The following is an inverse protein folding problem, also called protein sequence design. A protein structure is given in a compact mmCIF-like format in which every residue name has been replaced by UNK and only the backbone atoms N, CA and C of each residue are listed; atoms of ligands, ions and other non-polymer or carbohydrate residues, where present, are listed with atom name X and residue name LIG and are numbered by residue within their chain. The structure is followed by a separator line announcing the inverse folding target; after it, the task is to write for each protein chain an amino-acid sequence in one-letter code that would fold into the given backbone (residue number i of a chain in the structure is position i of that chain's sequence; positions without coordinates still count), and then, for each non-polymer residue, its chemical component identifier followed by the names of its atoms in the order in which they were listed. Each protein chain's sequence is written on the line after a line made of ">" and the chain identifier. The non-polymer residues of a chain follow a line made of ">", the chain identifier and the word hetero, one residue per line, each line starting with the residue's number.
data_IF_323588724506
#
_entry.id   IF_323588724506
#
_cell.length_a   1.000
_cell.length_b   1.000
_cell.length_c   1.000
_cell.angle_alpha   90.00
_cell.angle_beta   90.00
_cell.angle_gamma   90.00
#
_symmetry.space_group_name_H-M   'P 1'
#
loop_
_entity.id
_entity.type
_entity.pdbx_description
1 polymer ?
#
# COMPACT_ATOMS: atom_id res chain seq x y z
N UNK A 1 23.57 47.22 -16.40
CA UNK A 1 24.75 45.83 -16.57
C UNK A 1 23.38 44.47 -16.87
N UNK A 2 23.71 44.57 -18.62
CA UNK A 2 22.78 43.63 -18.90
C UNK A 2 23.12 41.77 -18.32
N UNK A 3 22.68 41.81 -17.31
CA UNK A 3 23.01 39.83 -16.56
C UNK A 3 22.26 38.33 -17.34
N UNK A 4 21.02 38.99 -18.13
CA UNK A 4 20.47 37.62 -18.57
C UNK A 4 20.94 37.58 -20.28
N UNK A 5 22.23 38.51 -20.84
CA UNK A 5 22.36 38.20 -21.75
C UNK A 5 23.80 37.45 -21.65
N UNK A 6 24.35 37.47 -20.26
CA UNK A 6 25.72 36.70 -20.27
C UNK A 6 25.13 35.23 -20.08
N UNK A 7 24.22 35.04 -19.03
CA UNK A 7 23.47 33.55 -18.84
C UNK A 7 23.36 32.79 -20.18
N UNK A 8 22.56 33.95 -21.04
CA UNK A 8 22.11 33.37 -22.52
C UNK A 8 23.61 32.85 -22.97
N UNK A 9 24.57 33.43 -23.40
CA UNK A 9 25.91 32.99 -24.38
C UNK A 9 26.49 31.46 -23.38
N UNK A 10 26.20 31.52 -22.48
CA UNK A 10 26.59 30.13 -21.38
C UNK A 10 25.87 29.54 -22.07
N UNK A 11 24.17 29.69 -21.53
CA UNK A 11 23.95 28.34 -22.22
C UNK A 11 23.82 27.62 -23.37
N UNK A 12 24.06 28.73 -24.85
CA UNK A 12 24.55 28.67 -26.13
C UNK A 12 25.94 28.31 -26.21
N UNK A 13 26.92 28.45 -25.59
CA UNK A 13 28.02 27.29 -25.37
C UNK A 13 27.27 25.77 -25.68
N UNK A 14 27.30 25.47 -23.88
CA UNK A 14 26.10 24.22 -23.53
C UNK A 14 25.88 23.32 -24.95
N UNK A 15 25.20 24.43 -25.54
CA UNK A 15 24.48 23.62 -26.35
C UNK A 15 24.97 23.41 -27.54
N UNK A 16 25.67 24.30 -28.01
CA UNK A 16 26.92 23.66 -28.89
C UNK A 16 27.84 23.09 -28.51
N UNK A 17 28.09 22.55 -27.57
CA UNK A 17 29.21 21.36 -27.29
C UNK A 17 28.02 19.69 -27.31
N UNK A 18 27.24 20.06 -26.79
CA UNK A 18 26.29 18.83 -26.98
C UNK A 18 26.05 18.76 -28.33
N UNK A 19 25.53 19.61 -29.32
CA UNK A 19 24.88 19.97 -30.61
C UNK A 19 26.17 19.06 -31.97
N UNK A 20 27.54 19.22 -31.28
CA UNK A 20 28.56 18.94 -32.23
C UNK A 20 29.06 17.59 -31.82
N UNK A 21 28.40 16.70 -31.20
CA UNK A 21 28.42 15.62 -30.55
C UNK A 21 29.19 14.88 -29.36
N UNK A 22 28.14 14.44 -28.85
CA UNK A 22 28.49 13.26 -27.62
C UNK A 22 29.74 13.43 -26.64
N UNK A 23 30.65 14.01 -26.76
CA UNK A 23 31.37 13.94 -25.85
C UNK A 23 31.29 14.69 -24.49
N UNK A 24 31.52 13.74 -23.35
CA UNK A 24 30.70 14.77 -22.39
C UNK A 24 32.07 15.95 -21.45
N UNK A 25 31.55 16.61 -21.15
CA UNK A 25 32.72 17.75 -20.92
C UNK A 25 33.47 17.35 -19.96
N UNK A 26 34.85 17.40 -20.10
CA UNK A 26 35.94 16.79 -18.97
C UNK A 26 35.46 17.93 -17.57
N UNK A 27 35.95 17.06 -16.38
CA UNK A 27 35.52 17.43 -15.37
C UNK A 27 36.23 18.96 -15.02
N UNK A 28 37.60 19.43 -15.50
CA UNK A 28 38.37 20.50 -16.02
C UNK A 28 37.61 21.32 -16.17
N UNK A 29 36.64 21.14 -17.60
CA UNK A 29 36.09 22.21 -18.77
C UNK A 29 34.83 22.59 -17.85
N UNK A 30 33.98 21.87 -17.00
CA UNK A 30 32.87 21.91 -16.48
C UNK A 30 33.07 22.90 -15.35
N UNK A 31 33.97 22.57 -14.31
CA UNK A 31 34.84 23.69 -13.68
C UNK A 31 35.04 24.98 -13.43
N UNK A 32 35.56 25.22 -14.62
CA UNK A 32 36.23 26.18 -15.67
C UNK A 32 34.52 27.19 -16.03
N UNK A 33 33.43 26.51 -16.66
CA UNK A 33 32.63 27.01 -16.84
C UNK A 33 31.64 27.51 -15.66
N UNK A 34 31.94 26.70 -14.45
CA UNK A 34 31.34 26.76 -13.39
C UNK A 34 31.93 28.51 -12.56
N UNK A 35 33.12 28.01 -12.69
CA UNK A 35 33.83 29.56 -12.33
C UNK A 35 33.68 30.34 -12.83
N UNK A 36 33.21 30.56 -13.80
CA UNK A 36 33.17 31.61 -15.05
C UNK A 36 31.52 32.38 -14.21
N UNK A 37 31.05 31.08 -13.64
CA UNK A 37 28.98 31.63 -13.36
C UNK A 37 29.31 31.80 -11.69
N UNK A 38 30.44 31.48 -11.05
CA UNK A 38 30.75 31.81 -9.27
C UNK A 38 30.85 33.27 -9.42
N UNK A 39 31.28 33.83 -10.44
CA UNK A 39 30.96 35.35 -10.48
C UNK A 39 29.14 35.82 -10.26
N UNK A 40 28.41 35.36 -10.35
CA UNK A 40 26.84 35.12 -10.25
C UNK A 40 26.58 34.49 -9.42
N UNK A 41 26.65 35.40 -8.27
CA UNK A 41 26.20 34.79 -6.85
C UNK A 41 24.58 34.57 -7.11
N UNK A 42 24.09 33.26 -7.38
CA UNK A 42 22.61 33.03 -7.35
C UNK A 42 22.34 32.95 -5.62
N UNK A 43 21.79 33.96 -5.51
CA UNK A 43 21.30 33.84 -3.92
C UNK A 43 20.16 33.23 -3.41
N UNK A 44 20.08 33.19 -2.19
CA UNK A 44 19.08 31.90 -1.59
C UNK A 44 18.59 31.47 -2.22
N UNK A 45 17.62 30.49 -2.67
CA UNK A 45 16.34 30.51 -3.50
C UNK A 45 15.41 30.69 -2.55
N UNK A 46 14.33 32.05 -3.54
CA UNK A 46 13.30 32.08 -2.81
C UNK A 46 12.38 30.82 -2.68
N UNK A 47 12.06 30.74 -1.25
CA UNK A 47 11.56 29.14 -1.11
C UNK A 47 10.04 29.54 -1.49
N UNK A 48 9.84 28.91 -3.01
CA UNK A 48 8.51 29.17 -3.46
C UNK A 48 7.07 28.62 -2.56
N UNK A 49 6.70 29.89 -2.22
CA UNK A 49 6.05 29.97 -1.71
C UNK A 49 4.62 28.85 -2.27
N UNK A 50 3.87 28.16 -1.24
CA UNK A 50 3.25 26.72 -1.58
C UNK A 50 2.19 27.71 -2.39
N UNK A 51 1.94 27.79 -3.10
CA UNK A 51 0.52 28.40 -3.71
C UNK A 51 -0.93 27.66 -3.25
N UNK A 52 -1.31 28.61 -2.44
CA UNK A 52 -3.03 27.62 -1.78
C UNK A 52 -3.47 27.60 -2.98
N UNK A 53 -3.71 26.36 -3.53
CA UNK A 53 -4.42 26.26 -4.87
C UNK A 53 -4.88 24.38 -5.05
N UNK A 54 -5.91 24.55 -5.22
CA UNK A 54 -6.53 22.71 -5.57
C UNK A 54 -5.70 21.96 -6.43
N UNK A 55 -4.72 21.09 -5.89
CA UNK A 55 -3.79 20.61 -6.89
C UNK A 55 -4.46 19.90 -8.29
N UNK A 56 -3.92 20.33 -9.21
CA UNK A 56 -4.50 20.08 -10.41
C UNK A 56 -4.99 18.23 -10.69
N UNK A 57 -5.64 17.99 -10.84
CA UNK A 57 -6.21 16.23 -11.08
C UNK A 57 -4.77 16.06 -12.09
N UNK A 58 -4.21 15.18 -11.40
CA UNK A 58 -3.29 14.50 -12.41
C UNK A 58 -4.36 13.09 -13.42
N UNK A 59 -3.92 13.85 -14.29
CA UNK A 59 -4.54 12.82 -15.68
C UNK A 59 -3.66 11.63 -15.68
N UNK A 60 -4.17 10.29 -15.58
CA UNK A 60 -3.93 8.90 -15.35
C UNK A 60 -2.82 9.02 -16.55
N UNK A 61 -1.71 8.68 -16.62
CA UNK A 61 -0.38 8.02 -17.62
C UNK A 61 -0.61 6.70 -17.89
N UNK A 62 -0.21 6.38 -19.28
CA UNK A 62 0.13 4.80 -19.75
C UNK A 62 0.73 4.03 -18.56
N UNK A 63 1.36 4.29 -17.73
CA UNK A 63 2.43 3.78 -16.85
C UNK A 63 1.63 4.01 -15.63
N UNK A 64 0.37 4.38 -15.41
CA UNK A 64 -0.62 4.15 -13.83
C UNK A 64 -1.11 3.29 -14.26
N UNK A 65 -1.85 2.83 -15.73
CA UNK A 65 -2.71 1.43 -16.13
C UNK A 65 -1.73 0.94 -16.15
N UNK A 66 -0.82 0.70 -16.87
CA UNK A 66 0.27 -0.62 -16.48
C UNK A 66 0.48 -1.01 -15.35
N UNK A 67 0.29 -0.35 -14.22
CA UNK A 67 1.11 -0.52 -12.71
C UNK A 67 -0.51 -1.16 -11.92
N UNK A 68 -1.45 -0.34 -12.29
CA UNK A 68 -2.60 -1.11 -12.15
C UNK A 68 -3.00 -2.48 -12.94
N UNK A 69 -3.18 -2.58 -13.89
CA UNK A 69 -3.26 -3.94 -14.66
C UNK A 69 -1.85 -5.31 -13.38
N UNK A 70 -0.80 -4.58 -13.31
CA UNK A 70 0.25 -5.67 -12.84
C UNK A 70 -0.37 -6.01 -11.33
N UNK A 71 -0.93 -4.72 -10.56
CA UNK A 71 -1.07 -4.81 -9.28
C UNK A 71 -2.57 -5.29 -8.91
N UNK A 72 -3.48 -5.09 -10.61
CA UNK A 72 -4.94 -6.03 -10.34
C UNK A 72 -4.56 -7.81 -10.33
N UNK A 73 -3.66 -8.13 -11.19
CA UNK A 73 -3.24 -9.24 -10.37
C UNK A 73 -3.11 -10.53 -9.65
N UNK A 74 -2.02 -9.53 -8.89
CA UNK A 74 -1.19 -9.82 -7.88
C UNK A 74 -3.26 -9.79 -6.80
N UNK A 75 -3.82 -9.14 -6.50
CA UNK A 75 -4.89 -8.95 -5.62
C UNK A 75 -6.27 -9.67 -6.25
N UNK A 76 -5.82 -9.97 -7.15
CA UNK A 76 -6.72 -11.27 -7.88
C UNK A 76 -6.07 -12.87 -7.47
N UNK A 77 -4.94 -12.39 -7.00
CA UNK A 77 -4.25 -13.81 -6.64
C UNK A 77 -4.27 -13.91 -5.61
N UNK A 78 -4.41 -12.69 -4.65
CA UNK A 78 -4.76 -12.67 -3.20
C UNK A 78 -6.02 -13.08 -2.39
N UNK A 79 -6.98 -12.47 -3.57
CA UNK A 79 -8.57 -12.74 -3.26
C UNK A 79 -9.10 -14.60 -4.01
N UNK A 80 -8.06 -14.83 -4.56
CA UNK A 80 -8.68 -16.57 -4.54
C UNK A 80 -8.98 -17.14 -3.15
N UNK A 81 -10.31 -17.29 -3.10
CA UNK A 81 -10.42 -18.29 -1.67
C UNK A 81 -9.20 -19.01 -1.40
N UNK A 82 -8.57 -19.31 -0.57
CA UNK A 82 -8.00 -20.45 -0.04
C UNK A 82 -8.70 -21.64 -0.46
N UNK A 83 -8.22 -22.23 -1.35
CA UNK A 83 -8.24 -23.47 -1.79
C UNK A 83 -7.60 -24.25 -0.49
N UNK A 84 -8.36 -24.38 0.59
CA UNK A 84 -6.95 -25.14 1.54
C UNK A 84 -7.74 -26.79 1.19
N UNK A 85 -6.93 -27.23 0.76
CA UNK A 85 -6.86 -28.68 0.18
C UNK A 85 -6.08 -29.43 1.54
N UNK A 86 -6.64 -30.26 2.46
CA UNK A 86 -6.02 -30.55 3.44
C UNK A 86 -5.93 -30.79 4.91
N UNK A 87 -6.90 -29.08 5.24
CA UNK A 87 -6.74 -29.01 6.51
C UNK A 87 -8.37 -29.97 6.81
N UNK A 88 -8.52 -30.35 7.68
CA UNK A 88 -9.97 -30.81 8.12
C UNK A 88 -10.69 -29.64 8.38
N UNK A 89 -11.43 -28.97 8.13
CA UNK A 89 -12.37 -27.74 8.52
C UNK A 89 -13.54 -28.18 9.11
N UNK A 90 -13.31 -27.64 10.51
CA UNK A 90 -14.87 -27.47 11.30
C UNK A 90 -15.63 -26.89 10.34
N UNK A 91 -17.07 -27.91 10.24
CA UNK A 91 -17.79 -26.80 9.41
C UNK A 91 -18.67 -26.35 10.41
N UNK A 92 -19.01 -25.39 9.96
CA UNK A 92 -19.85 -23.88 10.37
C UNK A 92 -20.52 -24.23 10.96
N UNK A 93 -21.35 -25.17 10.96
CA UNK A 93 -23.05 -25.17 11.28
C UNK A 93 -22.67 -26.56 12.29
N UNK A 94 -21.77 -27.51 12.76
CA UNK A 94 -21.55 -28.51 13.86
C UNK A 94 -20.92 -26.98 15.09
N UNK A 95 -20.36 -25.89 14.30
CA UNK A 95 -20.09 -25.05 15.44
C UNK A 95 -21.16 -24.36 16.32
N UNK A 96 -21.77 -24.09 15.35
CA UNK A 96 -23.60 -23.23 15.87
C UNK A 96 -24.23 -24.57 16.72
N UNK A 97 -24.29 -25.49 16.32
CA UNK A 97 -25.06 -26.52 17.10
C UNK A 97 -24.27 -26.23 18.28
N UNK A 98 -23.19 -26.48 18.46
CA UNK A 98 -22.54 -26.13 19.98
C UNK A 98 -22.75 -25.27 20.46
N UNK A 99 -23.04 -24.13 20.52
CA UNK A 99 -23.53 -22.45 20.71
C UNK A 99 -24.60 -22.80 21.06
N UNK A 100 -25.78 -23.10 20.41
CA UNK A 100 -26.83 -23.45 20.64
C UNK A 100 -27.63 -24.52 21.65
N UNK A 101 -26.50 -25.60 21.83
CA UNK A 101 -27.02 -26.71 23.18
C UNK A 101 -26.71 -25.43 24.14
N UNK A 102 -25.32 -24.91 23.98
CA UNK A 102 -24.71 -23.97 25.28
C UNK A 102 -26.00 -23.14 25.96
N UNK A 103 -26.30 -22.25 24.82
CA UNK A 103 -27.51 -21.46 25.29
C UNK A 103 -28.44 -21.63 25.59
N UNK A 104 -29.02 -23.16 25.54
CA UNK A 104 -29.89 -23.85 25.63
C UNK A 104 -29.34 -24.38 27.09
N UNK A 105 -28.88 -24.90 27.59
CA UNK A 105 -28.07 -25.00 28.88
C UNK A 105 -27.94 -23.64 29.64
N UNK A 106 -28.03 -22.70 29.57
CA UNK A 106 -28.19 -21.45 30.25
C UNK A 106 -27.11 -20.80 30.77
N UNK A 107 -25.90 -21.04 29.83
CA UNK A 107 -24.57 -20.61 29.97
C UNK A 107 -24.57 -19.49 29.13
N UNK A 108 -23.85 -18.30 30.21
CA UNK A 108 -23.88 -16.74 30.13
C UNK A 108 -22.95 -16.71 28.92
N UNK A 109 -23.90 -15.54 27.94
CA UNK A 109 -23.04 -15.21 26.89
C UNK A 109 -21.08 -14.82 26.74
N UNK A 110 -21.03 -14.50 27.47
CA UNK A 110 -19.43 -13.94 27.91
C UNK A 110 -18.70 -14.98 27.81
N UNK A 111 -19.60 -16.47 28.60
CA UNK A 111 -18.36 -18.08 28.70
C UNK A 111 -18.64 -19.15 27.35
N UNK A 112 -19.44 -18.58 26.38
CA UNK A 112 -19.77 -19.33 25.24
C UNK A 112 -18.62 -19.70 24.53
N UNK A 113 -18.07 -18.80 23.99
CA UNK A 113 -16.66 -19.02 23.16
C UNK A 113 -15.69 -19.62 23.73
N UNK A 114 -15.32 -18.93 24.99
CA UNK A 114 -14.32 -20.45 26.08
C UNK A 114 -14.74 -21.53 26.40
N UNK A 115 -16.01 -21.90 26.29
CA UNK A 115 -16.44 -23.10 26.42
C UNK A 115 -16.75 -24.11 25.62
N UNK A 116 -17.15 -23.35 24.64
CA UNK A 116 -17.15 -23.97 23.65
C UNK A 116 -15.15 -24.45 22.42
N UNK A 117 -14.50 -23.96 22.82
CA UNK A 117 -12.84 -23.78 22.39
C UNK A 117 -12.71 -24.74 23.78
N UNK A 118 -12.81 -25.08 24.87
CA UNK A 118 -12.75 -25.97 25.68
C UNK A 118 -12.75 -27.10 25.32
N UNK A 119 -13.98 -27.19 24.78
CA UNK A 119 -14.71 -28.22 24.37
C UNK A 119 -14.11 -29.26 23.07
N UNK A 120 -13.61 -27.97 21.66
CA UNK A 120 -13.28 -28.54 20.85
C UNK A 120 -11.58 -28.66 21.08
N UNK A 121 -10.93 -28.51 22.31
CA UNK A 121 -9.94 -28.91 23.05
C UNK A 121 -9.55 -30.05 23.18
N UNK A 122 -10.67 -30.55 23.69
CA UNK A 122 -10.62 -31.93 24.39
C UNK A 122 -10.35 -33.25 22.93
N UNK A 123 -11.34 -32.91 22.43
CA UNK A 123 -11.07 -33.30 21.17
C UNK A 123 -9.80 -33.52 20.23
N UNK A 124 -8.93 -34.32 20.13
CA UNK A 124 -7.31 -34.23 20.03
C UNK A 124 -8.15 -34.43 18.19
N UNK A 125 -8.85 -35.11 17.49
CA UNK A 125 -9.34 -35.59 15.92
C UNK A 125 -9.72 -34.38 15.20
N UNK A 126 -10.25 -33.20 16.32
CA UNK A 126 -10.74 -32.07 15.47
C UNK A 126 -9.86 -31.32 15.43
N UNK A 127 -9.69 -30.13 14.25
CA UNK A 127 -8.94 -28.81 13.73
C UNK A 127 -9.31 -27.96 15.28
N UNK A 128 -8.82 -27.51 15.94
CA UNK A 128 -9.04 -26.25 17.10
C UNK A 128 -9.39 -24.95 16.32
N UNK A 129 -10.57 -24.23 16.77
CA UNK A 129 -10.07 -23.27 15.42
C UNK A 129 -10.05 -22.19 16.69
N UNK A 130 -9.30 -21.01 15.87
CA UNK A 130 -8.93 -19.80 16.91
C UNK A 130 -10.17 -19.21 17.70
N UNK A 131 -9.87 -18.31 18.29
CA UNK A 131 -11.06 -17.92 19.51
C UNK A 131 -11.79 -16.51 18.72
N UNK A 132 -10.93 -15.90 17.78
CA UNK A 132 -11.45 -14.83 16.30
C UNK A 132 -12.51 -15.75 15.74
N UNK A 133 -12.46 -16.72 15.31
CA UNK A 133 -12.91 -16.98 14.48
C UNK A 133 -14.24 -17.72 15.30
N UNK A 134 -14.11 -18.33 16.30
CA UNK A 134 -15.82 -18.45 17.39
C UNK A 134 -16.21 -17.25 17.72
N UNK A 135 -15.75 -16.28 17.86
CA UNK A 135 -16.23 -15.17 17.73
C UNK A 135 -17.38 -14.45 16.49
N UNK A 136 -16.56 -14.59 15.60
CA UNK A 136 -17.10 -14.12 14.90
C UNK A 136 -18.60 -14.96 13.99
N UNK A 137 -18.47 -16.39 14.79
CA UNK A 137 -19.77 -17.36 14.24
C UNK A 137 -20.35 -16.64 15.40
N UNK A 138 -20.31 -16.66 16.39
CA UNK A 138 -21.62 -15.98 17.55
C UNK A 138 -21.94 -14.69 17.46
N UNK A 139 -21.34 -13.77 16.65
CA UNK A 139 -21.58 -12.36 15.90
C UNK A 139 -22.49 -13.00 14.93
N UNK A 140 -22.35 -13.30 13.74
CA UNK A 140 -23.08 -13.72 13.06
C UNK A 140 -24.65 -14.64 13.16
N UNK A 141 -24.52 -15.37 13.90
CA UNK A 141 -25.93 -16.06 14.66
C UNK A 141 -26.66 -14.78 15.53
N UNK A 142 -26.43 -14.14 15.81
CA UNK A 142 -26.71 -13.15 17.08
C UNK A 142 -27.59 -12.36 15.98
N UNK A 143 -26.83 -12.06 15.26
CA UNK A 143 -27.65 -10.77 14.09
C UNK A 143 -28.52 -11.44 13.29
N UNK A 144 -28.57 -12.49 13.09
CA UNK A 144 -29.41 -13.56 12.54
C UNK A 144 -30.59 -13.70 13.29
N UNK A 145 -30.74 -13.99 14.65
CA UNK A 145 -32.30 -13.98 15.84
C UNK A 145 -32.58 -12.07 15.75
N UNK A 146 -32.02 -11.21 15.30
CA UNK A 146 -32.63 -9.74 15.81
C UNK A 146 -33.55 -9.35 14.26
N UNK A 147 -33.58 -10.63 13.16
CA UNK A 147 -34.31 -10.40 11.96
C UNK A 147 -35.66 -11.20 12.31
#
# INVERSE_FOLDING_TARGET
>A
MNRGAKLDVITLQIKAIHARGRRALTVREAVALLEKLDQVYMGVPTSTQKKRGRKRKTLRTQYDEAYERRRALYFRLVRLPVLRTGKRTLNHEEIERLFLALLDQGVPPRKLVSTVLADLQRDRTKPCPDERTLRRILARMRSNFQK
#
